data_IF_140016245665
#
_entry.id   IF_140016245665
#
_cell.length_a   1.000
_cell.length_b   1.000
_cell.length_c   1.000
_cell.angle_alpha   90.00
_cell.angle_beta   90.00
_cell.angle_gamma   90.00
#
_symmetry.space_group_name_H-M   'P 1'
#
loop_
_entity.id
_entity.type
_entity.pdbx_description
1 polymer ?
#
# COMPACT_ATOMS: atom_id res chain seq x y z
N UNK A 1 57.32 2.87 -2.54
CA UNK A 1 55.95 2.10 -3.33
C UNK A 1 54.71 1.99 -2.77
N UNK A 2 54.29 2.72 -1.82
CA UNK A 2 53.19 2.60 -1.24
C UNK A 2 51.72 3.39 -1.16
N UNK A 3 52.22 5.10 -1.64
CA UNK A 3 51.86 6.44 -1.37
C UNK A 3 50.54 6.48 -2.43
N UNK A 4 50.60 5.56 -3.58
CA UNK A 4 49.54 6.14 -5.07
C UNK A 4 48.54 5.14 -4.18
N UNK A 5 48.37 3.99 -3.72
CA UNK A 5 46.80 3.48 -3.66
C UNK A 5 45.46 4.00 -2.45
N UNK A 6 46.23 4.79 -1.80
CA UNK A 6 44.84 5.25 -0.82
C UNK A 6 44.23 6.38 -1.78
N UNK A 7 45.00 7.15 -2.16
CA UNK A 7 44.31 8.72 -3.40
C UNK A 7 43.32 7.89 -3.98
N UNK A 8 43.73 6.63 -4.55
CA UNK A 8 42.45 6.20 -5.44
C UNK A 8 41.27 5.71 -4.98
N UNK A 9 41.54 4.95 -3.84
CA UNK A 9 40.19 4.73 -2.63
C UNK A 9 39.43 5.93 -2.05
N UNK A 10 39.92 7.18 -1.88
CA UNK A 10 39.27 8.29 -1.27
C UNK A 10 38.28 9.07 -1.89
N UNK A 11 39.04 8.63 -3.36
CA UNK A 11 38.48 9.09 -4.49
C UNK A 11 37.11 8.59 -4.98
N UNK A 12 37.15 7.10 -5.06
CA UNK A 12 35.76 6.01 -5.01
C UNK A 12 35.04 6.08 -4.09
N UNK A 13 35.35 6.61 -2.58
CA UNK A 13 34.64 6.93 -1.53
C UNK A 13 34.09 7.79 -1.75
N UNK A 14 34.61 9.01 -2.39
CA UNK A 14 33.90 10.32 -2.52
C UNK A 14 33.02 10.43 -3.94
N UNK A 15 32.75 9.60 -5.03
CA UNK A 15 32.16 9.30 -5.63
C UNK A 15 31.19 8.35 -5.41
N UNK A 16 30.66 8.13 -4.55
CA UNK A 16 29.84 7.38 -4.00
C UNK A 16 29.08 8.04 -3.12
N UNK A 17 29.80 9.26 -2.77
CA UNK A 17 29.07 9.99 -1.65
C UNK A 17 27.88 11.06 -2.15
N UNK A 18 28.47 11.54 -3.43
CA UNK A 18 28.13 13.10 -4.09
C UNK A 18 26.37 13.19 -4.47
N UNK A 19 25.44 12.16 -4.23
CA UNK A 19 24.00 12.11 -4.21
C UNK A 19 23.42 12.34 -2.16
N UNK A 20 24.36 12.20 -1.16
CA UNK A 20 23.44 12.94 -0.15
C UNK A 20 24.03 14.30 -0.12
N UNK A 21 23.30 14.87 -0.55
CA UNK A 21 22.45 16.83 -0.42
C UNK A 21 21.68 15.99 0.63
N UNK A 22 22.06 16.25 1.94
CA UNK A 22 21.53 15.98 3.22
C UNK A 22 20.13 17.78 2.79
N UNK A 23 18.99 17.35 2.83
CA UNK A 23 17.47 18.11 2.27
C UNK A 23 18.14 18.69 3.99
N UNK A 24 18.17 19.53 3.81
CA UNK A 24 17.85 20.65 5.24
C UNK A 24 17.16 21.85 5.28
N UNK A 25 16.44 21.79 6.35
CA UNK A 25 15.43 22.77 6.71
C UNK A 25 16.34 24.56 6.43
N UNK A 26 15.95 25.19 6.01
CA UNK A 26 16.50 26.83 6.38
C UNK A 26 15.78 27.33 8.13
N UNK A 27 16.37 28.02 8.50
CA UNK A 27 16.53 28.36 9.67
C UNK A 27 16.74 29.84 9.43
N UNK A 28 15.37 30.29 10.16
CA UNK A 28 16.09 32.23 10.48
C UNK A 28 14.62 32.50 11.76
N UNK A 29 15.21 33.72 11.45
CA UNK A 29 14.90 34.87 12.77
C UNK A 29 14.53 34.32 14.26
N UNK A 30 15.86 34.18 14.36
CA UNK A 30 16.28 32.69 15.66
C UNK A 30 16.17 33.84 16.63
N UNK A 31 15.23 33.88 17.83
CA UNK A 31 15.34 34.81 18.93
C UNK A 31 15.89 33.99 19.80
N UNK A 32 16.24 33.84 21.24
CA UNK A 32 16.43 33.19 22.75
C UNK A 32 16.04 34.01 23.48
N UNK A 33 15.50 33.23 24.55
CA UNK A 33 14.86 33.85 25.86
C UNK A 33 15.64 32.88 26.76
N UNK A 34 16.74 33.66 27.82
CA UNK A 34 17.13 32.65 29.21
C UNK A 34 15.90 32.49 30.07
N UNK A 35 15.78 31.24 30.36
CA UNK A 35 15.08 30.99 31.54
C UNK A 35 15.53 30.82 32.88
N UNK A 36 16.80 31.20 32.97
CA UNK A 36 17.45 30.68 34.46
C UNK A 36 18.17 29.34 34.55
N UNK A 37 19.21 28.85 35.22
CA UNK A 37 19.57 27.29 35.41
C UNK A 37 20.00 26.81 34.74
N UNK A 38 20.64 27.64 33.30
CA UNK A 38 21.05 26.78 31.88
C UNK A 38 19.59 26.69 31.15
N UNK A 39 18.89 26.78 31.64
CA UNK A 39 17.39 26.65 30.32
C UNK A 39 17.60 27.58 29.56
N UNK A 40 17.06 27.36 28.11
CA UNK A 40 16.80 28.59 27.09
C UNK A 40 16.17 27.78 25.86
N UNK A 41 15.23 28.74 26.06
CA UNK A 41 14.14 28.56 24.88
C UNK A 41 14.23 29.33 23.34
N UNK A 42 14.46 29.22 22.76
CA UNK A 42 14.23 29.69 21.20
C UNK A 42 12.86 29.42 20.07
N UNK A 43 12.53 30.45 19.71
CA UNK A 43 11.86 30.65 18.32
C UNK A 43 12.26 30.92 17.21
N UNK A 44 11.84 30.18 16.17
CA UNK A 44 12.53 30.57 15.26
C UNK A 44 11.68 30.04 14.06
N UNK A 45 11.71 30.52 12.56
CA UNK A 45 11.20 30.55 11.45
C UNK A 45 11.93 28.96 11.10
N UNK A 46 10.97 28.39 10.32
CA UNK A 46 11.39 27.30 9.28
C UNK A 46 10.88 26.95 8.27
N UNK A 47 12.13 27.21 7.00
CA UNK A 47 11.66 27.15 5.41
C UNK A 47 11.82 25.39 5.15
N UNK A 48 11.23 24.48 4.15
CA UNK A 48 11.56 23.66 3.58
C UNK A 48 11.98 24.16 2.01
N UNK A 49 12.41 23.25 1.52
CA UNK A 49 13.24 23.08 -0.03
C UNK A 49 12.07 22.39 -1.03
N UNK A 50 12.87 22.28 -2.12
CA UNK A 50 11.58 21.31 -3.10
C UNK A 50 11.71 20.12 -3.53
N UNK A 51 12.55 19.28 -2.25
CA UNK A 51 12.34 17.75 -2.55
C UNK A 51 12.56 16.89 -0.93
N UNK A 52 11.49 17.28 -0.63
CA UNK A 52 11.46 15.68 0.53
C UNK A 52 11.63 14.93 0.81
N UNK A 53 12.80 14.86 1.69
CA UNK A 53 13.21 13.64 2.45
C UNK A 53 12.07 12.66 2.95
N UNK A 54 11.28 11.80 2.83
CA UNK A 54 10.71 11.11 3.50
C UNK A 54 11.80 10.18 4.42
N UNK A 55 11.20 10.14 5.71
CA UNK A 55 11.75 10.38 7.46
C UNK A 55 12.19 11.95 7.87
N UNK A 56 11.42 12.63 7.37
CA UNK A 56 11.87 13.68 7.47
C UNK A 56 13.08 14.72 7.33
N UNK A 57 13.69 16.04 7.44
CA UNK A 57 14.55 16.72 7.04
C UNK A 57 15.25 17.17 8.38
N UNK A 58 16.52 17.03 8.62
CA UNK A 58 17.64 17.49 9.40
C UNK A 58 17.05 17.97 9.81
N UNK A 59 17.16 18.57 11.44
CA UNK A 59 16.79 19.85 12.16
C UNK A 59 17.87 19.41 13.54
N UNK A 60 18.67 19.58 13.52
CA UNK A 60 19.74 19.21 14.64
C UNK A 60 20.16 20.20 15.63
N UNK A 61 20.42 19.88 16.97
CA UNK A 61 20.34 21.28 17.69
C UNK A 61 21.37 21.99 17.15
N UNK A 62 22.35 22.12 16.80
CA UNK A 62 23.40 22.79 16.33
C UNK A 62 22.14 23.86 14.69
N UNK A 63 21.69 23.44 14.76
CA UNK A 63 20.86 23.97 13.22
C UNK A 63 19.81 24.96 13.96
N UNK A 64 19.35 24.36 15.23
CA UNK A 64 18.33 25.14 16.20
C UNK A 64 18.94 26.58 17.14
N UNK A 65 20.71 26.40 16.84
CA UNK A 65 21.43 27.09 17.32
C UNK A 65 21.81 27.26 18.79
N UNK A 66 21.99 25.63 19.27
CA UNK A 66 22.22 24.82 20.78
C UNK A 66 23.56 24.35 20.63
N UNK A 67 24.38 24.69 20.62
CA UNK A 67 26.01 24.53 20.66
C UNK A 67 26.54 23.38 21.18
N UNK A 68 25.36 21.90 21.31
CA UNK A 68 25.74 20.96 22.08
C UNK A 68 24.95 21.04 23.48
N UNK A 69 23.85 21.72 23.70
CA UNK A 69 22.96 21.50 24.42
C UNK A 69 22.03 20.21 23.77
N UNK A 70 21.29 19.98 25.01
CA UNK A 70 20.30 18.61 25.14
C UNK A 70 19.03 19.61 24.72
N UNK A 71 18.70 18.99 23.35
CA UNK A 71 17.14 19.70 23.09
C UNK A 71 16.25 18.58 23.55
N UNK A 72 15.14 19.27 24.98
CA UNK A 72 13.78 18.33 25.59
C UNK A 72 13.16 18.54 24.72
N UNK A 73 12.39 19.69 23.99
CA UNK A 73 11.40 19.62 23.28
C UNK A 73 10.91 20.52 21.96
N UNK A 74 11.04 19.92 21.29
CA UNK A 74 10.41 20.84 20.26
C UNK A 74 9.47 21.10 19.47
N UNK A 75 8.63 22.02 19.21
CA UNK A 75 6.99 21.96 18.85
C UNK A 75 7.50 23.09 17.75
N UNK A 76 6.65 22.38 16.41
CA UNK A 76 6.56 23.37 15.63
C UNK A 76 5.09 23.47 15.25
N UNK A 77 4.55 24.40 14.90
CA UNK A 77 3.43 25.07 14.87
C UNK A 77 2.85 24.69 13.57
N UNK A 78 1.30 24.19 13.56
CA UNK A 78 1.22 23.79 11.93
C UNK A 78 0.50 25.03 11.34
N UNK A 79 0.73 24.74 9.70
CA UNK A 79 0.70 25.67 9.01
C UNK A 79 0.49 25.36 7.37
N UNK A 80 -0.75 26.22 7.01
CA UNK A 80 -1.07 25.89 5.51
C UNK A 80 -2.08 24.31 5.39
N UNK A 81 -2.20 23.89 6.04
CA UNK A 81 -2.75 22.29 5.98
C UNK A 81 -2.16 21.37 6.46
N UNK A 82 -0.89 21.69 6.92
CA UNK A 82 0.29 20.96 7.33
C UNK A 82 0.38 20.68 8.73
N UNK A 83 0.84 19.33 9.45
CA UNK A 83 1.27 19.53 10.91
C UNK A 83 2.79 18.88 10.87
N UNK A 84 3.21 18.51 11.87
CA UNK A 84 4.82 18.71 11.36
C UNK A 84 4.81 17.48 13.39
N UNK A 85 5.84 16.68 13.25
CA UNK A 85 6.57 15.79 14.14
C UNK A 85 8.31 16.52 14.31
N UNK A 86 8.88 16.15 15.37
CA UNK A 86 10.00 16.19 15.36
C UNK A 86 10.29 14.59 16.20
N UNK A 87 11.04 14.11 15.36
CA UNK A 87 11.82 12.72 16.13
C UNK A 87 13.40 12.99 16.37
N UNK A 88 13.32 12.96 17.84
CA UNK A 88 14.40 13.41 18.63
C UNK A 88 15.37 12.25 17.97
N UNK A 89 14.91 11.37 17.95
CA UNK A 89 15.85 10.29 17.87
C UNK A 89 17.04 10.45 16.34
N UNK A 90 16.75 10.93 15.56
CA UNK A 90 17.10 10.57 14.30
C UNK A 90 17.33 12.54 14.32
N UNK A 91 16.83 13.39 15.05
CA UNK A 91 17.28 15.17 15.08
C UNK A 91 16.05 15.53 13.71
N UNK A 92 15.21 14.99 13.26
CA UNK A 92 14.62 15.93 12.16
C UNK A 92 13.12 16.06 12.34
N UNK A 93 12.87 16.65 11.30
CA UNK A 93 11.47 17.54 11.77
C UNK A 93 10.38 16.32 9.94
N UNK A 94 9.67 16.03 10.61
CA UNK A 94 8.95 14.93 9.55
C UNK A 94 7.39 16.07 9.09
N UNK A 95 6.96 16.03 8.08
CA UNK A 95 5.84 16.93 7.59
C UNK A 95 4.68 16.09 7.50
N UNK A 96 3.77 16.04 7.95
CA UNK A 96 2.36 15.63 7.62
C UNK A 96 1.32 16.08 6.68
N UNK A 97 0.18 15.30 6.45
CA UNK A 97 -0.58 16.17 5.51
C UNK A 97 -1.47 15.21 4.87
N UNK A 98 -2.52 15.46 5.40
CA UNK A 98 -4.09 14.99 4.72
C UNK A 98 -3.96 14.05 3.36
N UNK A 99 -3.98 12.21 3.48
CA UNK A 99 -3.50 11.84 2.48
C UNK A 99 -4.81 11.35 1.71
N UNK A 100 -4.79 11.06 0.60
CA UNK A 100 -5.76 9.97 0.32
C UNK A 100 -5.90 8.70 1.18
N UNK A 101 -7.20 8.17 1.75
CA UNK A 101 -7.50 6.52 2.20
C UNK A 101 -7.33 5.30 0.53
N UNK A 102 -7.16 5.65 -0.47
CA UNK A 102 -7.23 4.89 -1.37
C UNK A 102 -6.61 5.30 -2.60
N UNK A 103 -5.37 5.37 -2.92
CA UNK A 103 -4.67 5.49 -4.42
C UNK A 103 -5.27 4.52 -5.41
N UNK A 104 -5.45 5.07 -6.11
CA UNK A 104 -6.33 4.04 -7.05
C UNK A 104 -5.49 3.96 -8.46
N UNK A 105 -4.34 4.43 -8.85
CA UNK A 105 -3.31 4.45 -9.77
C UNK A 105 -2.14 5.18 -9.15
N UNK A 106 -0.99 3.98 -8.68
CA UNK A 106 0.14 4.98 -8.67
C UNK A 106 1.41 3.98 -9.02
N UNK A 107 2.00 4.73 -10.55
CA UNK A 107 2.91 4.31 -11.26
C UNK A 107 4.49 4.36 -11.24
N UNK A 108 4.60 3.21 -11.19
CA UNK A 108 6.65 2.77 -10.92
C UNK A 108 7.19 2.38 -11.20
N UNK A 109 8.91 2.65 -11.48
CA UNK A 109 9.77 1.94 -12.91
C UNK A 109 10.13 1.04 -11.49
N UNK A 110 10.57 0.05 -12.12
CA UNK A 110 11.06 -1.02 -11.00
C UNK A 110 12.55 -0.78 -11.02
N UNK A 111 12.90 -0.88 -9.80
CA UNK A 111 14.36 -0.41 -9.55
C UNK A 111 14.90 -1.19 -8.61
N UNK A 112 16.34 -0.92 -8.19
CA UNK A 112 17.46 -1.77 -7.13
C UNK A 112 16.76 -0.99 -5.57
N UNK A 113 16.21 -2.10 -4.54
CA UNK A 113 16.03 -1.74 -3.83
C UNK A 113 17.12 -2.46 -2.65
N UNK A 114 17.50 -3.76 -2.13
CA UNK A 114 18.53 -4.10 -1.65
C UNK A 114 19.29 -5.47 -2.23
N UNK A 115 20.52 -5.83 -1.60
CA UNK A 115 21.10 -6.98 -2.70
C UNK A 115 20.27 -7.83 -2.66
N UNK A 116 19.53 -8.06 -3.68
CA UNK A 116 19.09 -9.34 -4.25
C UNK A 116 17.94 -9.01 -4.92
N UNK A 117 17.20 -7.73 -4.27
CA UNK A 117 15.62 -7.31 -5.09
C UNK A 117 15.40 -5.89 -5.58
N UNK A 118 14.71 -6.28 -6.62
CA UNK A 118 14.17 -5.09 -7.60
C UNK A 118 12.62 -4.65 -6.95
N UNK A 119 12.47 -3.88 -6.85
CA UNK A 119 10.96 -3.30 -7.00
C UNK A 119 10.58 -1.58 -6.62
N UNK A 120 10.21 -1.34 -5.72
CA UNK A 120 9.80 -0.08 -5.43
C UNK A 120 9.34 0.44 -4.12
N UNK A 121 9.13 1.60 -3.82
CA UNK A 121 8.43 2.23 -2.77
C UNK A 121 6.97 2.95 -3.10
N UNK A 122 5.82 2.42 -2.43
CA UNK A 122 4.78 3.42 -2.57
C UNK A 122 4.72 4.53 -1.67
N UNK A 123 4.37 5.55 -2.83
CA UNK A 123 4.31 6.91 -2.45
C UNK A 123 3.87 7.11 -0.85
N UNK A 124 2.97 6.53 -0.21
CA UNK A 124 2.55 6.69 0.94
C UNK A 124 2.53 5.18 1.83
N UNK A 125 2.85 5.05 2.73
CA UNK A 125 2.08 3.97 4.14
C UNK A 125 0.97 3.15 3.28
N UNK A 126 1.12 1.80 2.69
CA UNK A 126 0.08 1.42 2.91
C UNK A 126 -0.54 0.43 4.04
N UNK A 127 -1.66 0.55 3.57
CA UNK A 127 -3.06 -0.81 4.91
C UNK A 127 -3.12 -1.99 4.33
N UNK A 128 -3.13 -1.68 3.09
CA UNK A 128 -3.63 -2.85 2.12
C UNK A 128 -3.28 -3.05 0.24
N UNK A 129 -2.76 -3.94 0.10
CA UNK A 129 -2.67 -3.61 -1.74
C UNK A 129 -3.77 -4.69 -2.62
N UNK A 130 -4.61 -3.61 -3.12
CA UNK A 130 -5.64 -3.91 -3.70
C UNK A 130 -5.60 -5.06 -5.53
N UNK A 131 -4.85 -4.21 -5.83
CA UNK A 131 -4.32 -4.84 -6.88
C UNK A 131 -2.86 -3.94 -7.68
N UNK A 132 -2.36 -5.02 -8.23
CA UNK A 132 -1.19 -4.20 -9.47
C UNK A 132 -1.11 -5.17 -10.50
N UNK A 133 -0.32 -4.10 -11.43
CA UNK A 133 -0.16 -4.70 -12.70
C UNK A 133 0.83 -4.13 -13.07
N UNK A 134 1.93 -4.83 -14.51
CA UNK A 134 2.35 -4.64 -14.99
C UNK A 134 1.97 -4.50 -16.67
N UNK A 135 2.78 -4.08 -17.75
CA UNK A 135 2.44 -4.09 -18.77
C UNK A 135 1.98 -5.40 -19.50
N UNK A 136 2.59 -6.44 -19.08
CA UNK A 136 2.30 -8.14 -19.49
C UNK A 136 1.07 -8.01 -18.96
N UNK A 137 0.50 -7.69 -17.84
CA UNK A 137 -0.70 -7.96 -17.25
C UNK A 137 -0.99 -7.81 -15.27
N UNK A 138 -1.80 -8.37 -14.81
CA UNK A 138 -1.96 -8.17 -13.58
C UNK A 138 -0.96 -9.38 -12.50
N UNK A 139 -0.85 -8.74 -11.81
CA UNK A 139 0.70 -9.38 -10.83
C UNK A 139 -0.22 -9.89 -9.39
N UNK A 140 0.21 -11.19 -9.08
CA UNK A 140 0.01 -12.11 -7.90
C UNK A 140 0.22 -11.41 -6.78
N UNK A 141 0.12 -11.44 -5.57
CA UNK A 141 0.37 -11.04 -4.24
C UNK A 141 1.03 -12.68 -3.60
N UNK A 142 2.05 -12.64 -3.48
CA UNK A 142 2.70 -13.78 -2.87
C UNK A 142 3.45 -13.47 -1.58
N UNK A 143 4.08 -14.06 -1.13
CA UNK A 143 4.75 -14.28 0.23
C UNK A 143 5.55 -13.24 0.38
N UNK A 144 5.80 -12.48 1.40
CA UNK A 144 6.41 -11.48 1.72
C UNK A 144 7.85 -12.09 1.91
N UNK A 145 8.85 -10.97 1.09
CA UNK A 145 10.27 -11.24 1.56
C UNK A 145 11.02 -11.82 0.81
N UNK A 146 10.05 -12.74 -0.14
CA UNK A 146 10.92 -13.27 -1.49
C UNK A 146 11.81 -12.44 -2.32
N UNK A 147 12.82 -13.24 -2.84
CA UNK A 147 13.56 -12.67 -3.46
C UNK A 147 13.27 -12.58 -4.87
N UNK A 148 13.84 -11.42 -5.65
CA UNK A 148 13.21 -11.09 -7.04
C UNK A 148 13.72 -12.41 -7.73
N UNK A 149 14.42 -13.52 -7.59
CA UNK A 149 15.03 -14.33 -8.34
C UNK A 149 13.90 -15.82 -7.86
N UNK A 150 13.20 -15.92 -7.62
CA UNK A 150 11.78 -16.48 -6.81
C UNK A 150 10.29 -15.90 -7.06
N UNK A 151 10.53 -15.04 -8.05
CA UNK A 151 9.24 -14.31 -8.40
C UNK A 151 8.82 -15.08 -9.45
N UNK A 152 8.09 -15.48 -9.89
CA UNK A 152 7.16 -16.03 -10.95
C UNK A 152 7.17 -14.68 -11.94
N UNK A 153 6.62 -14.50 -13.46
CA UNK A 153 6.92 -13.53 -14.15
C UNK A 153 5.97 -12.57 -13.72
N UNK A 154 4.53 -13.10 -12.96
CA UNK A 154 3.20 -12.58 -12.55
C UNK A 154 3.14 -12.21 -11.41
N UNK A 155 4.60 -12.17 -10.57
CA UNK A 155 4.38 -12.18 -8.98
C UNK A 155 5.31 -11.01 -8.46
N UNK A 156 4.14 -10.73 -7.53
CA UNK A 156 4.94 -9.68 -6.57
C UNK A 156 5.10 -10.50 -5.43
N UNK A 157 5.80 -9.66 -4.27
CA UNK A 157 5.59 -9.51 -3.00
C UNK A 157 6.10 -7.96 -2.21
N UNK A 158 5.91 -8.30 -0.48
CA UNK A 158 5.80 -7.45 0.10
C UNK A 158 7.58 -7.50 0.49
N UNK A 159 8.45 -6.59 0.23
CA UNK A 159 9.68 -6.94 1.41
C UNK A 159 9.72 -6.86 2.28
N UNK A 160 8.92 -6.55 3.35
CA UNK A 160 8.59 -6.58 4.85
C UNK A 160 7.52 -6.64 5.04
N UNK A 161 7.23 -7.02 5.63
CA UNK A 161 5.61 -6.83 6.42
C UNK A 161 5.08 -5.55 6.84
N UNK A 162 4.29 -4.42 6.14
CA UNK A 162 4.06 -3.72 6.40
C UNK A 162 3.77 -3.24 8.19
N UNK A 163 4.75 -1.69 8.19
CA UNK A 163 4.93 -1.32 9.85
C UNK A 163 4.16 0.32 9.32
N UNK A 164 3.50 0.52 11.07
CA UNK A 164 3.44 1.69 10.72
C UNK A 164 4.14 2.98 10.59
N UNK A 165 3.22 4.33 9.63
CA UNK A 165 4.43 5.34 9.29
C UNK A 165 5.33 4.82 8.19
N UNK A 166 5.78 3.47 8.49
CA UNK A 166 6.45 3.02 7.13
C UNK A 166 6.10 3.08 5.43
N UNK A 167 7.00 3.23 4.75
CA UNK A 167 6.78 3.46 3.60
C UNK A 167 6.72 1.51 2.40
N UNK A 168 5.62 1.43 2.26
CA UNK A 168 5.68 -0.36 1.96
C UNK A 168 6.44 -0.54 0.53
N UNK A 169 7.41 -0.92 0.44
CA UNK A 169 8.47 -1.57 -0.67
C UNK A 169 7.92 -2.36 -0.93
N UNK A 170 7.37 -2.86 -2.58
CA UNK A 170 6.90 -3.51 -3.23
C UNK A 170 8.55 -4.47 -4.08
N UNK A 171 8.52 -5.84 -3.84
CA UNK A 171 9.23 -6.37 -4.62
C UNK A 171 8.51 -7.29 -6.04
N UNK A 172 9.42 -7.05 -7.03
CA UNK A 172 8.97 -7.52 -8.48
C UNK A 172 9.78 -8.42 -9.22
N UNK A 173 9.56 -9.09 -10.06
CA UNK A 173 10.03 -9.89 -10.72
C UNK A 173 11.12 -9.50 -11.83
N UNK A 174 12.28 -9.99 -11.76
CA UNK A 174 13.14 -9.37 -13.07
C UNK A 174 13.03 -8.68 -14.37
N UNK A 175 13.57 -7.60 -14.11
CA UNK A 175 13.18 -6.90 -15.34
C UNK A 175 13.06 -5.29 -14.82
N UNK A 176 13.14 -4.55 -15.75
CA UNK A 176 12.80 -3.17 -15.98
C UNK A 176 11.51 -2.82 -16.09
N UNK A 177 10.08 -3.56 -15.41
CA UNK A 177 8.55 -2.83 -15.84
C UNK A 177 8.45 -1.35 -14.90
N UNK A 178 7.35 -1.33 -16.04
CA UNK A 178 6.58 -0.23 -15.29
C UNK A 178 5.10 -1.01 -14.96
N UNK A 179 5.04 -0.47 -13.41
CA UNK A 179 3.92 -1.19 -12.58
C UNK A 179 3.15 0.14 -12.05
N UNK A 180 1.35 -0.28 -11.98
CA UNK A 180 0.46 0.41 -11.83
C UNK A 180 -0.25 -0.39 -10.35
N UNK A 181 -0.25 0.50 -9.37
CA UNK A 181 -0.48 -0.17 -7.90
C UNK A 181 -2.04 0.70 -7.46
N UNK A 182 -2.71 0.07 -7.07
CA UNK A 182 -3.53 0.05 -6.20
C UNK A 182 -3.80 -0.18 -4.92
N UNK A 183 -4.24 0.58 -4.21
CA UNK A 183 -3.42 -0.16 -2.33
C UNK A 183 -4.64 1.22 -1.36
N UNK A 184 -4.89 0.77 -0.67
CA UNK A 184 -5.51 1.64 0.55
C UNK A 184 -4.53 2.25 1.41
N UNK A 185 -4.19 3.56 1.88
CA UNK A 185 -2.99 3.96 2.66
C UNK A 185 -3.22 4.13 3.93
N UNK A 186 -2.50 4.05 4.83
CA UNK A 186 -2.91 4.10 6.98
C UNK A 186 -3.87 5.20 6.77
N UNK A 187 -3.83 6.15 6.04
CA UNK A 187 -4.83 7.37 6.38
C UNK A 187 -6.19 6.83 6.94
N UNK A 188 -6.40 5.55 6.10
CA UNK A 188 -7.52 4.52 6.48
C UNK A 188 -7.25 3.89 8.20
N UNK A 189 -6.97 4.53 8.75
CA UNK A 189 -6.61 3.57 10.20
C UNK A 189 -7.25 2.27 10.32
N UNK A 190 -8.70 2.88 10.58
CA UNK A 190 -9.35 1.66 10.35
C UNK A 190 -9.23 0.09 9.90
N UNK A 191 -8.85 0.67 8.34
CA UNK A 191 -8.50 -0.99 7.69
C UNK A 191 -7.40 -1.12 7.90
N UNK A 192 -6.19 -0.18 8.16
CA UNK A 192 -4.53 -1.10 8.87
C UNK A 192 -4.76 -1.63 10.38
N UNK A 193 -5.88 -1.14 10.98
CA UNK A 193 -5.84 -1.86 12.04
C UNK A 193 -6.61 -3.52 11.90
N UNK A 194 -6.92 -4.08 11.35
CA UNK A 194 -7.70 -5.02 10.51
C UNK A 194 -6.33 -6.20 9.61
N UNK A 195 -5.61 -5.48 9.63
CA UNK A 195 -4.11 -6.50 8.97
C UNK A 195 -3.78 -7.17 9.39
N UNK A 196 -3.83 -9.10 8.98
CA UNK A 196 -3.34 -9.36 9.80
C UNK A 196 -1.87 -10.22 8.65
N UNK A 197 -0.76 -10.09 8.73
CA UNK A 197 -0.01 -10.41 8.05
C UNK A 197 0.97 -11.57 8.57
N UNK A 198 1.23 -12.46 7.60
CA UNK A 198 2.20 -13.71 7.45
C UNK A 198 1.62 -14.49 8.70
N UNK A 199 0.60 -14.54 9.01
CA UNK A 199 -0.45 -16.06 9.83
C UNK A 199 -0.14 -16.85 9.61
N UNK A 200 0.48 -17.58 10.03
CA UNK A 200 1.10 -19.23 9.83
C UNK A 200 -0.30 -19.97 10.95
N UNK A 201 -0.87 -20.95 9.73
CA UNK A 201 -1.67 -21.62 9.50
C UNK A 201 -1.73 -23.08 9.22
N UNK A 202 -2.03 -24.25 9.84
CA UNK A 202 -1.85 -25.81 9.74
C UNK A 202 -3.15 -25.92 9.12
N UNK A 203 -3.05 -25.74 7.71
CA UNK A 203 -4.20 -26.79 6.58
C UNK A 203 -4.40 -27.65 6.74
N UNK A 204 -6.06 -28.32 7.25
CA UNK A 204 -6.24 -29.60 7.86
C UNK A 204 -7.05 -29.81 6.41
N UNK A 205 -7.24 -31.26 5.92
CA UNK A 205 -7.66 -31.95 4.51
C UNK A 205 -9.07 -31.69 4.82
N UNK A 206 -9.99 -31.31 3.74
CA UNK A 206 -11.37 -31.17 3.67
C UNK A 206 -12.39 -30.64 4.74
N UNK A 207 -11.93 -29.97 5.72
CA UNK A 207 -12.58 -29.15 6.51
C UNK A 207 -12.05 -27.91 7.00
N UNK A 208 -13.05 -26.83 6.92
CA UNK A 208 -13.10 -25.56 6.95
C UNK A 208 -11.77 -25.64 8.14
N UNK A 209 -10.78 -24.40 7.72
CA UNK A 209 -9.78 -24.05 8.65
C UNK A 209 -9.79 -23.00 9.47
N UNK A 210 -9.79 -23.10 10.70
CA UNK A 210 -10.31 -21.45 11.39
C UNK A 210 -9.16 -21.03 11.14
N UNK A 211 -9.19 -19.48 10.97
CA UNK A 211 -8.11 -18.56 11.35
C UNK A 211 -8.68 -17.87 12.57
N UNK A 212 -7.30 -17.52 12.96
CA UNK A 212 -7.00 -16.53 14.20
C UNK A 212 -8.40 -15.85 14.26
N UNK A 213 -8.70 -14.87 13.15
CA UNK A 213 -9.81 -14.04 13.17
C UNK A 213 -10.42 -14.51 11.57
N UNK A 214 -12.19 -14.29 11.98
CA UNK A 214 -12.29 -14.25 10.63
C UNK A 214 -12.45 -13.18 9.49
N UNK A 215 -12.75 -13.58 8.38
CA UNK A 215 -11.60 -12.73 7.14
C UNK A 215 -12.69 -12.15 6.42
N UNK A 216 -12.35 -11.07 5.68
CA UNK A 216 -12.99 -9.94 5.11
C UNK A 216 -12.03 -9.77 3.84
N UNK A 217 -11.30 -9.68 3.89
CA UNK A 217 -10.21 -9.63 2.97
C UNK A 217 -8.83 -10.68 2.67
N UNK A 218 -8.77 -11.15 1.68
CA UNK A 218 -7.44 -12.05 1.36
C UNK A 218 -6.79 -11.67 0.52
N UNK A 219 -5.48 -11.38 0.47
CA UNK A 219 -3.91 -11.36 0.09
C UNK A 219 -3.72 -12.47 -0.32
N UNK A 220 -2.78 -12.98 0.52
CA UNK A 220 -2.49 -14.18 -0.34
C UNK A 220 -2.43 -15.75 0.66
N UNK A 221 -1.79 -17.03 0.29
CA UNK A 221 -1.83 -17.81 1.26
C UNK A 221 -0.91 -18.65 0.62
N UNK A 222 0.40 -18.98 1.09
CA UNK A 222 1.63 -19.63 0.59
C UNK A 222 2.49 -21.15 1.53
N UNK A 223 2.26 -22.22 0.59
CA UNK A 223 2.73 -23.17 1.64
C UNK A 223 4.31 -23.83 1.70
N UNK A 224 4.26 -23.18 2.72
CA UNK A 224 6.18 -23.44 3.40
C UNK A 224 6.96 -22.85 2.78
N UNK A 225 7.53 -23.62 1.58
CA UNK A 225 8.81 -22.88 0.87
C UNK A 225 8.68 -22.05 -0.17
N UNK A 226 9.64 -21.18 -0.43
CA UNK A 226 9.15 -19.89 -1.35
C UNK A 226 8.91 -20.23 -2.83
N UNK A 227 7.74 -19.83 -3.25
CA UNK A 227 7.10 -20.16 -5.26
C UNK A 227 5.99 -21.83 -4.59
N UNK A 228 5.43 -21.28 -3.80
CA UNK A 228 4.25 -22.44 -3.14
C UNK A 228 3.13 -21.86 -3.17
N UNK A 229 2.38 -20.48 -4.02
CA UNK A 229 1.50 -19.84 -3.55
C UNK A 229 -0.58 -20.37 -3.75
N UNK A 230 -0.88 -20.94 -3.10
CA UNK A 230 -2.36 -21.13 -3.14
C UNK A 230 -3.51 -20.16 -4.27
N UNK A 231 -3.91 -20.40 -5.05
CA UNK A 231 -4.41 -19.36 -6.13
C UNK A 231 -5.89 -19.36 -5.08
N UNK A 232 -6.90 -18.26 -4.89
CA UNK A 232 -8.19 -18.26 -4.25
C UNK A 232 -8.92 -18.94 -5.41
N UNK A 233 -10.01 -19.31 -4.79
CA UNK A 233 -11.07 -20.04 -5.81
C UNK A 233 -12.64 -19.37 -5.42
N UNK A 234 -13.34 -20.04 -5.76
CA UNK A 234 -14.66 -19.43 -5.50
C UNK A 234 -15.25 -20.07 -4.26
N UNK A 235 -15.86 -19.66 -3.10
CA UNK A 235 -16.23 -20.76 -2.20
C UNK A 235 -17.15 -22.00 -2.06
N UNK A 236 -17.87 -21.37 -3.60
CA UNK A 236 -18.62 -23.03 -3.96
C UNK A 236 -17.98 -23.84 -5.38
N UNK A 237 -16.78 -23.46 -4.99
CA UNK A 237 -16.00 -24.58 -5.93
C UNK A 237 -15.04 -25.63 -4.55
N UNK A 238 -15.08 -26.95 -5.27
CA UNK A 238 -13.74 -27.68 -4.46
C UNK A 238 -12.33 -27.54 -4.90
N UNK A 239 -11.97 -26.63 -3.87
CA UNK A 239 -10.31 -26.45 -4.24
C UNK A 239 -9.59 -27.62 -4.98
N UNK A 240 -8.88 -27.99 -5.81
CA UNK A 240 -7.67 -28.54 -6.47
C UNK A 240 -6.56 -28.34 -6.17
N UNK A 241 -5.24 -28.92 -6.15
CA UNK A 241 -3.84 -28.71 -5.76
C UNK A 241 -3.50 -27.50 -6.51
N UNK A 242 -3.04 -26.85 -5.75
CA UNK A 242 -2.82 -25.77 -5.68
C UNK A 242 -3.43 -24.28 -5.51
N UNK A 243 -4.77 -24.62 -5.13
CA UNK A 243 -5.77 -23.73 -4.98
C UNK A 243 -6.07 -23.78 -3.50
N UNK A 244 -6.75 -22.83 -3.03
CA UNK A 244 -7.60 -22.68 -1.45
C UNK A 244 -9.14 -22.09 -1.97
N UNK A 245 -9.89 -22.30 -1.31
CA UNK A 245 -11.10 -22.49 -0.82
C UNK A 245 -11.46 -20.71 0.03
N UNK A 246 -12.04 -19.75 0.08
CA UNK A 246 -12.11 -18.51 0.57
C UNK A 246 -13.38 -18.78 1.04
N UNK A 247 -14.18 -18.89 2.65
CA UNK A 247 -15.30 -18.60 2.75
C UNK A 247 -15.59 -16.97 3.72
N UNK A 248 -16.09 -16.13 3.01
CA UNK A 248 -15.57 -14.44 3.68
C UNK A 248 -16.67 -14.70 5.16
N UNK A 249 -16.41 -13.60 5.84
CA UNK A 249 -17.53 -13.69 6.59
C UNK A 249 -17.35 -13.62 8.23
N UNK A 250 -18.18 -13.98 9.30
CA UNK A 250 -18.12 -14.40 10.98
C UNK A 250 -17.36 -15.29 11.19
N UNK A 251 -17.84 -16.59 10.27
CA UNK A 251 -17.28 -17.68 9.85
C UNK A 251 -16.10 -18.31 9.20
N UNK A 252 -15.63 -17.73 8.80
CA UNK A 252 -14.40 -17.55 7.60
C UNK A 252 -13.53 -18.58 7.47
N UNK A 253 -13.24 -19.69 7.09
CA UNK A 253 -12.36 -20.50 7.22
C UNK A 253 -11.55 -20.37 5.48
N UNK A 254 -10.13 -21.42 5.73
CA UNK A 254 -9.89 -21.81 4.42
C UNK A 254 -10.16 -23.11 3.92
N UNK A 255 -10.32 -23.86 2.82
CA UNK A 255 -10.66 -24.90 2.31
C UNK A 255 -9.51 -25.47 1.93
N UNK A 256 -8.95 -26.48 1.69
CA UNK A 256 -7.36 -26.89 1.02
C UNK A 256 -8.27 -28.27 0.42
N UNK A 257 -7.37 -28.88 -0.71
CA UNK A 257 -7.63 -29.98 -1.34
C UNK A 257 -6.79 -31.06 0.07
N UNK A 258 -7.11 -32.18 -0.43
CA UNK A 258 -6.10 -33.32 0.70
C UNK A 258 -4.62 -33.56 0.81
N UNK A 259 -4.33 -33.15 -0.78
CA UNK A 259 -2.68 -33.07 -1.00
C UNK A 259 -1.91 -31.62 -0.88
N UNK A 260 -2.39 -30.68 -0.15
CA UNK A 260 -2.23 -29.81 0.80
C UNK A 260 -2.32 -30.07 1.93
N UNK A 261 -3.11 -31.15 2.63
CA UNK A 261 -3.35 -31.26 4.25
C UNK A 261 -1.61 -31.33 5.24
N UNK A 262 -2.21 -31.10 6.05
CA UNK A 262 -0.87 -30.84 7.00
C UNK A 262 0.47 -30.31 6.78
N UNK A 263 0.13 -29.22 5.80
CA UNK A 263 0.96 -28.12 5.42
C UNK A 263 1.12 -26.91 6.45
N UNK A 264 2.19 -26.43 7.02
CA UNK A 264 2.07 -25.17 7.01
C UNK A 264 1.93 -24.21 6.42
N UNK A 265 0.85 -22.97 5.98
CA UNK A 265 0.75 -22.20 5.25
C UNK A 265 0.67 -20.96 5.44
N UNK A 266 1.40 -19.63 5.02
CA UNK A 266 1.51 -18.70 5.60
C UNK A 266 0.61 -17.72 5.23
N UNK A 267 -0.19 -16.54 5.96
CA UNK A 267 -1.49 -16.01 5.16
C UNK A 267 -1.31 -14.86 5.44
N UNK A 268 -1.86 -13.75 4.31
CA UNK A 268 -2.30 -12.33 4.78
C UNK A 268 -3.54 -11.93 4.29
N UNK A 269 -4.06 -11.65 5.22
CA UNK A 269 -5.53 -11.24 5.17
C UNK A 269 -5.99 -9.70 5.78
N UNK A 270 -7.52 -9.52 5.87
CA UNK A 270 -8.29 -8.58 6.82
C UNK A 270 -8.97 -9.28 7.72
N UNK A 271 -9.06 -9.06 9.04
CA UNK A 271 -10.02 -9.46 9.51
C UNK A 271 -11.36 -8.70 9.82
N UNK A 272 -12.28 -9.35 9.51
CA UNK A 272 -14.04 -8.67 9.93
C UNK A 272 -13.81 -8.38 11.07
N UNK A 273 -13.93 -6.62 10.89
CA UNK A 273 -14.47 -6.16 12.35
C UNK A 273 -15.71 -6.60 12.79
N UNK A 274 -15.83 -6.30 14.25
CA UNK A 274 -16.85 -7.03 15.20
C UNK A 274 -18.21 -5.30 14.96
N UNK A 275 -17.57 -4.76 14.72
CA UNK A 275 -18.58 -3.20 14.80
C UNK A 275 -17.65 -2.33 14.16
N UNK A 276 -18.44 -1.15 13.23
CA UNK A 276 -18.17 0.05 13.07
C UNK A 276 -18.27 0.54 11.14
N UNK A 277 -17.91 1.12 10.80
CA UNK A 277 -18.17 1.87 9.31
C UNK A 277 -18.19 1.09 8.51
N UNK A 278 -16.76 0.25 8.92
CA UNK A 278 -16.41 -1.26 7.83
C UNK A 278 -17.28 -2.50 7.67
N UNK A 279 -17.59 -2.55 9.04
CA UNK A 279 -18.91 -3.69 9.38
C UNK A 279 -20.13 -3.21 8.76
N UNK A 280 -20.25 -2.36 8.67
CA UNK A 280 -21.71 -1.61 7.94
C UNK A 280 -21.85 -2.21 6.41
N UNK A 281 -20.84 -1.80 6.16
CA UNK A 281 -20.18 -1.75 4.35
C UNK A 281 -19.66 -2.94 3.90
N UNK A 282 -19.32 -4.02 4.30
CA UNK A 282 -19.16 -4.82 3.67
C UNK A 282 -19.97 -5.96 3.51
N UNK A 283 -19.90 -6.50 1.92
CA UNK A 283 -20.79 -7.50 1.11
C UNK A 283 -19.88 -8.29 1.44
N UNK A 284 -20.16 -9.79 2.04
CA UNK A 284 -19.41 -10.72 2.20
C UNK A 284 -19.85 -11.83 1.10
N UNK A 285 -20.41 -11.48 0.27
CA UNK A 285 -20.92 -12.18 -0.76
C UNK A 285 -22.62 -11.28 -2.20
N UNK A 286 -21.88 -11.67 -3.02
CA UNK A 286 -23.15 -10.88 -3.89
C UNK A 286 -22.88 -11.51 -5.19
N UNK A 287 -23.90 -12.45 -5.51
CA UNK A 287 -24.20 -12.59 -7.42
C UNK A 287 -24.56 -11.60 -7.96
N UNK A 288 -23.91 -11.28 -9.03
CA UNK A 288 -23.75 -9.59 -9.52
C UNK A 288 -24.61 -9.83 -10.87
N UNK A 289 -26.03 -9.26 -11.11
CA UNK A 289 -26.84 -9.14 -12.01
C UNK A 289 -25.82 -9.16 -13.56
N UNK A 290 -25.93 -10.27 -14.52
CA UNK A 290 -25.36 -10.21 -15.60
C UNK A 290 -26.41 -9.71 -16.73
N UNK A 291 -26.44 -8.51 -17.33
CA UNK A 291 -26.67 -8.16 -18.28
C UNK A 291 -26.93 -9.29 -19.56
N UNK A 292 -27.49 -9.72 -20.19
CA UNK A 292 -27.96 -11.08 -21.48
C UNK A 292 -27.55 -10.32 -22.85
N UNK A 293 -26.20 -10.65 -23.64
CA UNK A 293 -25.80 -10.80 -24.82
C UNK A 293 -25.09 -9.10 -25.18
N UNK A 294 -23.40 -9.39 -25.40
CA UNK A 294 -22.56 -8.97 -26.00
C UNK A 294 -21.34 -9.08 -25.48
N UNK A 295 -20.15 -8.90 -26.47
CA UNK A 295 -18.85 -9.31 -26.30
C UNK A 295 -18.18 -8.98 -24.32
N UNK A 296 -19.02 -7.99 -24.02
CA UNK A 296 -18.78 -7.93 -22.32
C UNK A 296 -20.10 -7.89 -21.75
N UNK A 297 -19.67 -8.90 -20.75
CA UNK A 297 -20.90 -9.59 -19.79
C UNK A 297 -20.93 -8.45 -19.02
N UNK A 298 -21.64 -7.81 -18.79
CA UNK A 298 -21.93 -6.56 -17.76
C UNK A 298 -22.34 -7.16 -16.61
N UNK A 299 -21.09 -7.84 -15.44
CA UNK A 299 -21.42 -7.84 -14.17
C UNK A 299 -22.15 -6.57 -13.12
N UNK A 300 -23.05 -6.37 -12.96
CA UNK A 300 -23.51 -5.21 -12.18
C UNK A 300 -23.62 -5.62 -10.76
N UNK A 301 -23.36 -5.18 -9.66
CA UNK A 301 -23.22 -4.79 -8.38
C UNK A 301 -24.28 -3.90 -7.93
N UNK A 302 -25.01 -4.50 -6.39
CA UNK A 302 -26.02 -3.09 -6.24
C UNK A 302 -25.38 -2.16 -5.93
N UNK A 303 -24.37 -1.96 -5.24
CA UNK A 303 -23.77 -0.96 -4.83
C UNK A 303 -22.14 -0.85 -5.18
N UNK A 304 -21.71 0.63 -5.09
CA UNK A 304 -20.65 1.05 -5.35
C UNK A 304 -19.35 0.04 -4.89
N UNK A 305 -18.30 0.01 -5.67
CA UNK A 305 -17.46 -0.77 -4.42
C UNK A 305 -16.29 0.04 -4.64
N UNK A 306 -15.71 0.22 -2.93
CA UNK A 306 -15.18 1.01 -2.69
C UNK A 306 -13.71 0.32 -2.26
N UNK A 307 -13.65 -0.98 -2.16
CA UNK A 307 -12.38 -1.87 -1.91
C UNK A 307 -12.98 -3.04 -2.54
N UNK A 308 -12.01 -4.26 -3.14
CA UNK A 308 -12.19 -5.39 -3.59
C UNK A 308 -11.85 -6.21 -2.38
N UNK A 309 -12.35 -7.32 -1.79
CA UNK A 309 -11.78 -8.29 -0.79
C UNK A 309 -10.46 -8.91 -1.11
N UNK A 310 -10.82 -9.80 -2.93
CA UNK A 310 -9.62 -10.86 -2.77
C UNK A 310 -8.63 -10.24 -3.79
N UNK A 311 -7.31 -9.79 -3.51
CA UNK A 311 -6.11 -8.68 -3.27
C UNK A 311 -6.11 -9.48 -5.00
N UNK A 312 -5.89 -8.55 -6.07
CA UNK A 312 -5.49 -9.03 -7.15
C UNK A 312 -6.01 -10.31 -8.20
N UNK A 313 -7.05 -10.48 -7.71
CA UNK A 313 -7.94 -11.74 -7.80
C UNK A 313 -9.43 -11.52 -7.99
N UNK A 314 -10.31 -11.72 -9.01
CA UNK A 314 -11.66 -11.81 -9.45
C UNK A 314 -12.38 -13.55 -9.23
N UNK A 315 -12.61 -14.71 -8.48
CA UNK A 315 -13.03 -15.67 -7.91
C UNK A 315 -14.24 -16.10 -9.45
N UNK A 316 -14.60 -16.96 -9.92
CA UNK A 316 -15.50 -17.37 -11.07
C UNK A 316 -16.20 -18.79 -10.38
N UNK A 317 -17.16 -19.22 -9.89
CA UNK A 317 -18.17 -20.70 -9.69
C UNK A 317 -17.63 -21.15 -10.92
N UNK A 318 -17.17 -22.58 -11.05
CA UNK A 318 -17.19 -23.24 -11.76
C UNK A 318 -16.38 -22.85 -13.23
N UNK A 319 -15.18 -21.79 -12.58
CA UNK A 319 -14.14 -21.30 -13.95
C UNK A 319 -13.10 -21.48 -13.47
N UNK A 320 -12.17 -20.24 -13.75
CA UNK A 320 -10.68 -20.24 -13.59
C UNK A 320 -10.62 -18.69 -12.88
N UNK A 321 -10.27 -18.52 -11.62
CA UNK A 321 -9.86 -17.30 -11.00
C UNK A 321 -9.16 -16.15 -11.82
N UNK A 322 -9.27 -14.99 -12.14
CA UNK A 322 -8.28 -14.60 -13.15
C UNK A 322 -8.08 -13.38 -12.01
N UNK A 323 -6.68 -12.68 -12.64
CA UNK A 323 -6.11 -11.37 -12.14
C UNK A 323 -6.95 -10.37 -12.27
N UNK A 324 -7.02 -9.67 -11.49
CA UNK A 324 -7.69 -8.15 -11.89
C UNK A 324 -6.45 -7.13 -11.90
N UNK A 325 -6.94 -6.40 -12.85
CA UNK A 325 -6.11 -5.09 -13.54
C UNK A 325 -6.94 -4.36 -13.15
N UNK A 326 -6.29 -3.06 -13.01
CA UNK A 326 -7.76 -1.52 -12.64
C UNK A 326 -6.88 -0.70 -13.73
N UNK A 327 -6.33 -0.66 -14.67
CA UNK A 327 -5.86 0.29 -15.39
C UNK A 327 -6.50 0.39 -16.74
N UNK A 328 -6.97 0.71 -17.30
CA UNK A 328 -7.35 0.83 -18.91
C UNK A 328 -6.22 0.72 -19.64
N UNK A 329 -4.95 1.06 -19.62
CA UNK A 329 -3.59 1.04 -20.30
C UNK A 329 -3.09 -0.96 -20.23
N UNK A 330 -3.71 -1.39 -19.89
CA UNK A 330 -3.05 -2.86 -19.69
C UNK A 330 -3.88 -4.01 -20.15
N UNK A 331 -4.81 -3.39 -20.92
CA UNK A 331 -6.14 -4.74 -21.43
C UNK A 331 -5.53 -5.30 -22.74
N UNK A 332 -5.12 -6.56 -21.96
CA UNK A 332 -4.76 -7.62 -23.15
C UNK A 332 -6.01 -8.89 -22.86
N UNK A 333 -5.96 -9.39 -24.24
CA UNK A 333 -7.05 -10.38 -24.69
C UNK A 333 -7.33 -11.66 -23.61
N UNK A 334 -8.02 -11.36 -22.35
CA UNK A 334 -8.24 -12.71 -21.82
C UNK A 334 -8.21 -12.00 -20.24
N UNK A 335 -8.07 -11.13 -19.89
CA UNK A 335 -7.88 -10.45 -18.65
C UNK A 335 -9.21 -9.65 -18.35
N UNK A 336 -9.36 -9.55 -16.55
CA UNK A 336 -10.52 -8.89 -15.80
C UNK A 336 -10.30 -7.81 -15.94
N UNK A 337 -10.75 -6.60 -16.82
CA UNK A 337 -10.57 -5.46 -15.99
C UNK A 337 -11.47 -5.03 -14.80
N UNK A 338 -11.09 -4.33 -13.93
CA UNK A 338 -12.17 -4.12 -12.76
C UNK A 338 -12.27 -2.55 -13.07
N UNK A 339 -13.21 -1.80 -13.61
CA UNK A 339 -12.98 -0.34 -13.78
C UNK A 339 -13.67 -0.13 -12.55
N UNK A 340 -13.09 0.08 -11.11
CA UNK A 340 -13.97 0.54 -9.98
C UNK A 340 -14.11 2.63 -10.00
N UNK A 341 -15.52 2.16 -10.92
CA UNK A 341 -15.92 3.58 -11.30
C UNK A 341 -15.99 4.28 -10.13
N UNK A 342 -14.99 5.34 -9.48
CA UNK A 342 -15.50 5.78 -8.03
C UNK A 342 -15.70 7.41 -8.56
N UNK A 343 -16.95 7.73 -9.23
CA UNK A 343 -17.35 8.53 -10.10
C UNK A 343 -16.60 9.89 -10.48
N UNK A 344 -16.44 9.25 -11.42
CA UNK A 344 -15.73 9.82 -12.94
C UNK A 344 -15.03 11.15 -12.79
N UNK A 345 -13.33 11.20 -13.24
CA UNK A 345 -12.67 11.65 -14.72
C UNK A 345 -12.83 11.23 -15.57
N UNK A 346 -13.98 11.06 -16.52
CA UNK A 346 -13.40 10.93 -18.21
C UNK A 346 -12.88 11.54 -18.88
N UNK A 347 -11.62 11.19 -19.32
CA UNK A 347 -11.05 12.24 -20.11
C UNK A 347 -11.73 13.35 -21.10
N UNK A 348 -11.23 14.60 -21.56
CA UNK A 348 -11.64 15.72 -21.82
C UNK A 348 -12.14 14.89 -23.48
N UNK A 349 -13.60 15.20 -23.42
CA UNK A 349 -13.98 14.58 -24.53
C UNK A 349 -15.39 13.21 -24.30
N UNK A 350 -15.28 12.53 -23.66
CA UNK A 350 -16.37 11.81 -23.30
C UNK A 350 -17.43 12.16 -22.75
N UNK A 351 -18.81 12.11 -23.26
CA UNK A 351 -20.15 12.42 -22.19
C UNK A 351 -20.28 10.84 -21.39
N UNK A 352 -19.73 11.12 -19.89
CA UNK A 352 -20.38 10.48 -19.29
C UNK A 352 -21.64 10.62 -18.49
N UNK A 353 -22.79 10.81 -18.84
CA UNK A 353 -24.42 10.86 -18.34
C UNK A 353 -24.36 10.56 -17.23
N UNK A 354 -24.15 12.02 -16.84
CA UNK A 354 -25.03 11.95 -15.07
C UNK A 354 -26.05 11.53 -14.95
N UNK A 355 -25.69 10.13 -13.76
CA UNK A 355 -26.44 9.74 -12.91
C UNK A 355 -25.58 8.32 -12.34
N UNK A 356 -24.93 8.71 -11.17
CA UNK A 356 -25.42 8.40 -9.76
C UNK A 356 -25.18 7.03 -9.00
N UNK A 357 -24.41 5.95 -10.24
CA UNK A 357 -24.11 4.58 -9.18
C UNK A 357 -22.62 4.18 -9.65
N UNK A 358 -21.80 4.07 -9.02
CA UNK A 358 -19.96 3.56 -9.10
C UNK A 358 -20.66 2.07 -9.65
N UNK A 359 -20.56 2.15 -10.90
CA UNK A 359 -20.46 1.20 -11.60
C UNK A 359 -19.57 0.24 -11.58
N UNK A 360 -18.90 -1.17 -11.23
CA UNK A 360 -17.66 -1.52 -11.37
C UNK A 360 -17.87 -1.99 -12.75
N UNK A 361 -16.90 -1.44 -13.76
CA UNK A 361 -16.74 -2.16 -15.11
C UNK A 361 -15.86 -3.41 -15.13
N UNK A 362 -16.42 -4.50 -14.58
CA UNK A 362 -15.78 -6.07 -15.10
C UNK A 362 -15.84 -5.85 -16.58
N UNK A 363 -14.64 -5.30 -17.24
CA UNK A 363 -14.97 -4.90 -18.91
C UNK A 363 -13.54 -6.56 -19.17
N UNK A 364 -13.87 -8.06 -19.05
CA UNK A 364 -13.19 -9.31 -19.60
C UNK A 364 -14.09 -9.17 -20.94
N UNK A 365 -13.71 -9.87 -21.52
CA UNK A 365 -13.79 -10.68 -23.00
C UNK A 365 -14.32 -12.04 -21.28
N UNK A 366 -15.51 -11.70 -21.27
CA UNK A 366 -16.05 -13.18 -20.33
C UNK A 366 -16.23 -13.42 -21.31
N UNK A 367 -16.17 -14.85 -21.95
CA UNK A 367 -16.65 -15.90 -22.68
C UNK A 367 -17.79 -16.56 -22.48
N UNK A 368 -18.57 -16.17 -22.87
CA UNK A 368 -19.96 -16.29 -22.24
C UNK A 368 -20.32 -17.57 -21.90
N UNK A 369 -19.48 -18.30 -20.78
CA UNK A 369 -19.39 -19.37 -20.11
C UNK A 369 -19.13 -18.72 -19.16
N UNK A 370 -18.30 -18.04 -18.56
CA UNK A 370 -17.62 -17.92 -16.90
C UNK A 370 -18.37 -16.37 -16.03
N UNK A 371 -19.32 -16.55 -15.68
CA UNK A 371 -19.95 -16.02 -15.02
C UNK A 371 -19.11 -15.33 -13.87
N UNK A 372 -18.95 -14.43 -13.32
CA UNK A 372 -18.53 -13.64 -11.64
C UNK A 372 -19.88 -14.56 -11.24
N UNK A 373 -20.02 -15.03 -10.41
CA UNK A 373 -20.68 -15.23 -8.91
C UNK A 373 -20.58 -15.26 -8.12
N UNK A 374 -19.65 -14.81 -7.77
CA UNK A 374 -19.42 -14.29 -6.43
C UNK A 374 -18.47 -12.93 -5.94
N UNK A 375 -18.47 -11.83 -5.28
CA UNK A 375 -18.02 -10.66 -5.04
C UNK A 375 -17.97 -10.34 -3.67
N UNK A 376 -16.80 -10.60 -2.78
CA UNK A 376 -16.90 -10.03 -1.46
C UNK A 376 -16.20 -8.86 -1.97
N UNK A 377 -16.65 -7.38 -1.18
CA UNK A 377 -16.04 -6.74 -1.07
C UNK A 377 -16.50 -4.81 0.10
N UNK A 378 -15.89 -3.86 0.15
CA UNK A 378 -16.23 -3.41 1.15
C UNK A 378 -17.22 -2.00 0.10
N UNK A 379 -18.49 -1.60 0.26
CA UNK A 379 -19.34 -0.68 -0.35
C UNK A 379 -18.63 0.68 -0.31
N UNK A 380 -19.03 1.83 -0.87
CA UNK A 380 -19.14 3.27 -0.72
C UNK A 380 -18.38 3.75 -1.74
N UNK A 381 -18.16 5.05 -0.85
CA UNK A 381 -16.78 6.21 -1.94
C UNK A 381 -16.28 6.88 -0.96
N UNK A 382 -14.68 6.96 -1.26
CA UNK A 382 -14.00 7.43 -1.00
C UNK A 382 -14.07 8.95 0.30
N UNK A 383 -14.56 9.55 -0.05
CA UNK A 383 -15.62 10.77 0.94
C UNK A 383 -15.81 10.29 2.19
N UNK A 384 -16.57 9.26 1.56
CA UNK A 384 -17.75 8.41 3.05
C UNK A 384 -16.77 7.89 4.03
N UNK A 385 -15.60 7.83 3.90
CA UNK A 385 -14.36 7.23 4.80
C UNK A 385 -14.34 8.29 5.97
N UNK A 386 -15.06 7.29 7.53
CA UNK A 386 -14.40 8.83 8.78
C UNK A 386 -12.95 8.18 8.84
N UNK A 387 -13.13 9.57 9.49
CA UNK A 387 -11.76 9.79 10.59
C UNK A 387 -10.19 9.79 9.47
N UNK A 388 -9.96 10.06 8.27
CA UNK A 388 -8.73 9.97 7.16
C UNK A 388 -8.03 10.93 8.32
N UNK A 389 -6.88 10.00 8.64
CA UNK A 389 -5.54 10.93 9.43
C UNK A 389 -4.54 11.36 8.42
N UNK A 390 -3.78 12.25 8.79
CA UNK A 390 -2.83 12.85 8.29
C UNK A 390 -1.65 11.72 8.37
N UNK A 391 -0.98 11.75 7.35
CA UNK A 391 0.52 10.44 7.20
C UNK A 391 1.62 11.89 6.86
N UNK A 392 2.45 11.03 7.18
CA UNK A 392 4.13 11.71 6.33
C UNK A 392 4.14 11.86 4.91
N UNK A 393 4.33 13.33 4.37
CA UNK A 393 3.87 13.15 2.80
C UNK A 393 5.27 12.51 2.11
N UNK A 394 4.60 12.36 1.04
CA UNK A 394 5.62 11.71 0.13
C UNK A 394 7.32 12.08 0.06
N UNK A 395 8.05 10.88 -0.42
CA UNK A 395 9.37 11.58 -0.81
C UNK A 395 9.56 12.08 -2.36
N UNK A 396 10.36 13.40 -2.05
CA UNK A 396 10.30 14.72 -3.32
C UNK A 396 9.04 15.08 -3.43
N UNK A 397 8.63 15.61 -2.56
CA UNK A 397 7.07 16.47 -2.43
C UNK A 397 8.08 17.85 -2.51
N UNK A 398 7.25 18.77 -3.22
CA UNK A 398 7.69 20.09 -3.27
C UNK A 398 7.12 20.73 -2.38
N UNK A 399 7.82 21.09 -1.35
CA UNK A 399 7.38 22.01 -0.39
C UNK A 399 8.17 23.49 0.26
N UNK A 400 9.09 23.56 -0.98
CA UNK A 400 9.31 25.05 -1.08
C UNK A 400 8.33 26.50 -0.86
N UNK A 401 7.15 26.26 -0.89
CA UNK A 401 6.43 26.99 -0.57
C UNK A 401 6.02 27.48 1.45
N UNK A 402 6.32 26.01 1.59
CA UNK A 402 6.23 26.03 3.24
C UNK A 402 7.43 26.63 3.96
N UNK A 403 7.40 28.15 3.71
CA UNK A 403 8.26 28.77 4.28
C UNK A 403 8.01 29.84 5.76
N UNK A 404 8.37 30.16 6.50
CA UNK A 404 8.14 30.77 7.95
C UNK A 404 7.31 29.93 9.08
N UNK A 405 7.43 29.04 8.83
CA UNK A 405 6.79 27.87 9.82
C UNK A 405 7.26 28.37 11.21
N UNK A 406 6.74 28.41 12.29
CA UNK A 406 7.05 28.77 13.70
C UNK A 406 7.23 27.79 14.63
N UNK A 407 8.62 27.77 15.22
CA UNK A 407 8.97 26.51 15.78
C UNK A 407 9.41 27.52 17.45
N UNK A 408 9.59 26.69 18.54
CA UNK A 408 9.91 26.28 19.87
C UNK A 408 10.39 25.63 20.34
N UNK A 409 11.40 25.91 20.70
CA UNK A 409 12.64 24.75 21.18
C UNK A 409 12.82 25.44 22.73
N UNK A 410 12.92 24.16 23.33
CA UNK A 410 13.56 24.22 24.97
C UNK A 410 14.59 23.10 24.67
N UNK A 411 15.49 23.65 25.73
CA UNK A 411 16.85 23.19 25.92
C UNK A 411 17.71 23.74 27.24
N UNK A 412 18.57 22.48 27.49
CA UNK A 412 18.80 22.81 28.76
C UNK A 412 20.48 22.21 29.47
#
# INVERSE_FOLDING_TARGET
MFKKRYLLLLALVLVFCSDFAIAAVTVSNNTEIKLGSGARMRYFDLAFDSSYASGGESLSAITMGFAGGRVRQVRVLPKDGYTFEYDETNAKVKVFANAPPIVYEEKHTSTALASGYTGFYLDYPAAWIVSMADTLGPQIWVKTGMATADLGTDEFCLYETITDGGRTAIVTPTGAGVYYVTYATQAWSDLYALLVQAEAVTLTPVTAVPLAYSLMAFGYCNLGTDSNNLLPIDPADTPASGEVGINYGNTSTLECNASQGAYTATVTYLKYPSSGWIYDRYIADEDPTVAASGAYTKATLDYPVLLWATSCYATANAGTSRGIALSYTVADAGMWIADFNVGSSAPAGASVATTGRGTVWVTGNIEADSTMTNAAYIKGRPWEIPNVKAIEVKNGADLSGLTGIKVQVLAR
#
